data_IF_852153003155
#
_entry.id   IF_852153003155
#
_cell.length_a   1.000
_cell.length_b   1.000
_cell.length_c   1.000
_cell.angle_alpha   90.00
_cell.angle_beta   90.00
_cell.angle_gamma   90.00
#
_symmetry.space_group_name_H-M   'P 1'
#
loop_
_entity.id
_entity.type
_entity.pdbx_description
1 polymer ?
#
# COMPACT_ATOMS: atom_id res chain seq x y z
N UNK A 1 12.00 8.26 11.78
CA UNK A 1 11.40 7.88 10.58
C UNK A 1 9.95 7.07 10.63
N UNK A 2 9.34 6.65 11.73
CA UNK A 2 8.24 6.03 11.22
C UNK A 2 7.12 7.16 11.68
N UNK A 3 7.23 8.05 12.48
CA UNK A 3 6.04 9.23 13.06
C UNK A 3 5.49 9.39 11.81
N UNK A 4 6.14 10.46 11.40
CA UNK A 4 5.98 11.24 10.37
C UNK A 4 5.60 10.46 8.97
N UNK A 5 5.81 9.33 8.94
CA UNK A 5 4.89 8.87 7.59
C UNK A 5 3.15 8.41 8.41
N UNK A 6 2.93 8.21 9.70
CA UNK A 6 1.58 7.78 10.14
C UNK A 6 0.96 9.25 9.96
N UNK A 7 1.61 10.71 10.18
CA UNK A 7 0.95 11.31 10.03
C UNK A 7 0.24 12.00 8.65
N UNK A 8 1.29 11.68 7.59
CA UNK A 8 0.96 11.39 6.48
C UNK A 8 -0.09 10.62 5.68
N UNK A 9 0.06 9.55 6.54
CA UNK A 9 -0.93 8.80 6.49
C UNK A 9 -2.67 9.53 7.10
N UNK A 10 -2.45 10.10 8.13
CA UNK A 10 -3.45 10.56 8.79
C UNK A 10 -4.21 12.08 7.67
N UNK A 11 -3.25 12.15 7.17
CA UNK A 11 -3.84 13.49 6.16
C UNK A 11 -4.35 12.94 4.57
N UNK A 12 -3.75 11.83 4.31
CA UNK A 12 -3.75 11.23 2.92
C UNK A 12 -5.56 11.17 2.72
N UNK A 13 -5.92 11.52 1.25
CA UNK A 13 -7.46 10.76 0.92
C UNK A 13 -7.20 9.42 0.93
N UNK A 14 -6.61 8.70 0.58
CA UNK A 14 -6.67 7.16 0.61
C UNK A 14 -5.10 6.61 1.25
N UNK A 15 -5.36 5.42 1.50
CA UNK A 15 -3.76 4.62 2.23
C UNK A 15 -4.14 3.53 1.36
N UNK A 16 -2.69 3.29 0.19
CA UNK A 16 -2.03 2.52 -0.14
C UNK A 16 -1.16 1.58 1.32
N UNK A 17 -1.59 0.40 1.10
CA UNK A 17 -0.91 -0.61 1.92
C UNK A 17 -0.33 -1.71 1.42
N UNK A 18 1.47 -1.36 0.62
CA UNK A 18 1.62 -2.38 0.31
C UNK A 18 2.67 -3.46 1.04
N UNK A 19 2.69 -4.76 0.56
CA UNK A 19 3.10 -5.78 1.30
C UNK A 19 4.50 -6.38 -0.32
N UNK A 20 5.13 -7.00 0.54
CA UNK A 20 6.31 -7.41 -0.25
C UNK A 20 6.21 -8.84 -0.35
N UNK A 21 5.58 -9.91 -0.90
CA UNK A 21 4.72 -10.90 -0.85
C UNK A 21 6.31 -12.03 -1.01
N UNK A 22 7.52 -11.44 -1.57
CA UNK A 22 8.45 -12.80 -1.03
C UNK A 22 9.26 -12.57 0.15
N UNK A 23 8.86 -11.68 1.00
CA UNK A 23 9.64 -11.39 2.40
C UNK A 23 8.36 -11.98 3.18
N UNK A 24 7.29 -12.19 2.93
CA UNK A 24 6.01 -12.55 3.59
C UNK A 24 5.74 -14.02 3.56
N UNK A 25 6.23 -14.57 1.83
CA UNK A 25 6.58 -16.09 2.18
C UNK A 25 7.49 -16.42 3.00
N UNK A 26 8.85 -15.93 2.68
CA UNK A 26 10.20 -16.27 3.50
C UNK A 26 10.09 -16.27 4.93
N UNK A 27 8.91 -15.54 5.76
CA UNK A 27 8.40 -15.36 7.13
C UNK A 27 7.13 -16.67 7.30
N UNK A 28 7.41 -17.33 6.31
CA UNK A 28 6.47 -18.40 6.27
C UNK A 28 4.55 -18.19 6.51
N UNK A 29 4.26 -16.81 5.87
CA UNK A 29 3.03 -16.62 5.86
C UNK A 29 2.86 -16.08 7.31
N UNK A 30 3.61 -15.48 8.36
CA UNK A 30 3.10 -15.52 9.57
C UNK A 30 2.83 -13.74 9.68
N UNK A 31 1.95 -13.75 10.53
CA UNK A 31 1.52 -12.25 11.00
C UNK A 31 2.17 -12.08 12.19
N UNK A 32 2.99 -11.07 12.08
CA UNK A 32 3.94 -10.85 13.35
C UNK A 32 3.41 -9.55 14.15
N UNK A 33 3.94 -8.97 14.94
CA UNK A 33 3.58 -7.89 15.97
C UNK A 33 3.69 -6.66 14.87
N UNK A 34 4.15 -6.56 13.80
CA UNK A 34 4.56 -5.46 12.91
C UNK A 34 3.14 -5.39 12.32
N UNK A 35 2.51 -6.56 11.79
CA UNK A 35 1.54 -6.68 11.30
C UNK A 35 0.37 -6.40 12.06
N UNK A 36 0.18 -6.38 12.90
CA UNK A 36 -1.09 -6.18 14.03
C UNK A 36 -0.97 -4.48 14.11
N UNK A 37 0.42 -4.21 14.53
CA UNK A 37 0.40 -2.93 14.68
C UNK A 37 -0.17 -2.05 13.21
N UNK A 38 0.12 -2.41 12.16
CA UNK A 38 -0.56 -1.86 10.82
C UNK A 38 -1.62 -1.85 10.84
N UNK A 39 -2.39 -3.08 11.17
CA UNK A 39 -3.86 -3.22 11.01
C UNK A 39 -4.04 -2.41 12.81
N UNK A 40 -3.64 -2.30 13.84
CA UNK A 40 -4.22 -1.17 14.93
C UNK A 40 -4.45 0.44 14.09
N UNK A 41 -2.98 0.50 13.76
CA UNK A 41 -2.90 2.00 13.32
C UNK A 41 -3.91 2.27 12.13
N UNK A 42 -4.35 1.77 11.18
CA UNK A 42 -5.01 1.89 9.88
C UNK A 42 -6.69 2.26 10.49
N UNK A 43 -6.53 0.70 11.37
CA UNK A 43 -8.54 0.78 11.97
C UNK A 43 -8.38 2.11 12.16
N UNK A 44 -7.67 2.51 13.39
CA UNK A 44 -7.51 3.89 13.93
C UNK A 44 -7.82 5.02 12.85
N UNK A 45 -7.11 4.97 11.90
CA UNK A 45 -7.23 6.49 10.88
C UNK A 45 -8.67 5.79 10.43
N UNK A 46 -8.96 4.89 9.86
CA UNK A 46 -10.77 4.81 9.05
C UNK A 46 -11.43 5.17 9.84
N UNK A 47 -11.28 4.85 11.20
CA UNK A 47 -12.62 5.32 12.18
C UNK A 47 -12.76 6.62 12.40
N UNK A 48 -11.61 7.07 12.16
CA UNK A 48 -11.74 8.72 12.54
C UNK A 48 -12.22 9.55 11.29
N UNK A 49 -11.85 9.07 9.63
CA UNK A 49 -11.88 9.75 8.97
C UNK A 49 -12.58 9.25 7.48
N UNK A 50 -12.85 7.73 7.82
CA UNK A 50 -13.37 6.91 6.73
C UNK A 50 -12.73 7.18 5.54
N UNK A 51 -11.73 7.30 5.58
CA UNK A 51 -10.33 6.95 4.75
C UNK A 51 -10.39 5.82 3.83
N UNK A 52 -10.32 5.83 2.84
CA UNK A 52 -10.46 4.20 1.99
C UNK A 52 -9.10 4.01 1.80
N UNK A 53 -8.75 2.29 2.07
CA UNK A 53 -7.43 1.74 2.54
C UNK A 53 -7.67 0.60 0.93
N UNK A 54 -6.55 0.65 0.07
CA UNK A 54 -6.27 -0.24 -0.55
C UNK A 54 -5.43 -1.07 -0.14
N UNK A 55 -5.57 -2.62 -0.33
CA UNK A 55 -3.99 -3.30 -0.38
C UNK A 55 -3.62 -3.89 -1.40
N UNK A 56 -2.18 -3.76 -1.38
CA UNK A 56 -1.21 -3.66 -2.70
C UNK A 56 0.00 -4.95 -2.19
N UNK A 57 -0.25 -6.07 -3.13
CA UNK A 57 0.61 -7.29 -2.81
C UNK A 57 1.68 -7.34 -4.04
N UNK A 58 2.94 -6.62 -3.84
CA UNK A 58 4.02 -6.01 -4.61
C UNK A 58 4.88 -7.47 -5.22
N UNK A 59 5.70 -7.56 -6.31
CA UNK A 59 6.56 -8.69 -6.43
C UNK A 59 5.72 -10.02 -6.84
N UNK A 60 4.66 -10.16 -7.23
CA UNK A 60 3.90 -11.65 -7.63
C UNK A 60 5.11 -12.32 -8.56
N UNK A 61 5.70 -11.36 -9.70
CA UNK A 61 6.28 -11.77 -10.55
C UNK A 61 7.44 -12.76 -9.92
N UNK A 62 7.85 -12.58 -8.57
CA UNK A 62 9.11 -13.51 -7.75
C UNK A 62 8.12 -15.48 -7.11
N UNK A 63 6.91 -15.35 -7.52
CA UNK A 63 6.03 -16.39 -6.87
C UNK A 63 5.56 -17.07 -8.01
N UNK A 64 5.07 -18.07 -6.88
CA UNK A 64 4.23 -19.28 -8.13
C UNK A 64 2.68 -18.62 -7.93
N UNK A 65 1.83 -19.25 -8.82
CA UNK A 65 0.41 -18.61 -8.79
C UNK A 65 -0.24 -19.27 -7.55
N UNK A 66 0.51 -20.17 -7.01
CA UNK A 66 -0.28 -21.39 -5.39
C UNK A 66 0.08 -20.16 -4.10
N UNK A 67 1.31 -19.65 -4.13
CA UNK A 67 1.82 -19.58 -3.50
C UNK A 67 1.45 -17.69 -3.10
N UNK A 68 1.64 -17.33 -4.51
CA UNK A 68 0.87 -15.75 -4.52
C UNK A 68 -1.10 -15.45 -4.06
N UNK A 69 -1.66 -16.44 -4.45
CA UNK A 69 -3.02 -17.03 -3.94
C UNK A 69 -2.76 -17.32 -2.49
N UNK A 70 -2.08 -18.30 -1.97
CA UNK A 70 -2.29 -18.38 -0.66
C UNK A 70 -1.86 -17.31 0.46
N UNK A 71 -0.85 -16.47 -0.02
CA UNK A 71 -1.31 -14.89 0.68
C UNK A 71 -1.68 -13.95 0.61
N UNK A 72 -2.04 -14.19 -0.50
CA UNK A 72 -3.57 -13.24 -0.60
C UNK A 72 -4.57 -13.41 0.26
N UNK A 73 -5.03 -14.53 0.25
CA UNK A 73 -6.00 -15.16 1.15
C UNK A 73 -5.63 -14.83 2.58
N UNK A 74 -4.31 -15.26 3.19
CA UNK A 74 -3.88 -15.02 4.38
C UNK A 74 -3.68 -13.45 5.09
N UNK A 75 -3.45 -12.69 4.00
CA UNK A 75 -3.57 -10.81 3.97
C UNK A 75 -4.89 -10.43 4.30
N UNK A 76 -5.97 -11.02 2.80
CA UNK A 76 -7.17 -11.08 3.07
C UNK A 76 -7.82 -10.96 4.17
N UNK A 77 -7.81 -11.98 4.59
CA UNK A 77 -8.33 -12.31 6.16
C UNK A 77 -8.21 -11.56 7.16
N UNK A 78 -6.59 -11.47 7.41
CA UNK A 78 -6.08 -10.79 8.07
C UNK A 78 -6.61 -9.27 8.16
N UNK A 79 -6.90 -8.39 7.41
CA UNK A 79 -7.25 -7.40 7.01
C UNK A 79 -8.77 -7.01 6.81
N UNK A 80 -9.36 -7.98 6.86
CA UNK A 80 -11.38 -7.85 6.64
C UNK A 80 -12.00 -6.80 7.42
N UNK A 81 -11.20 -6.75 8.80
CA UNK A 81 -11.69 -6.10 9.48
C UNK A 81 -11.62 -4.28 9.08
N UNK A 82 -10.19 -3.97 8.18
CA UNK A 82 -10.18 -2.78 7.82
C UNK A 82 -10.65 -2.70 6.51
N UNK A 83 -11.85 -3.61 5.69
CA UNK A 83 -12.12 -3.20 4.58
C UNK A 83 -11.66 -2.60 3.63
N UNK A 84 -10.92 -2.97 2.84
CA UNK A 84 -10.13 -2.58 2.10
C UNK A 84 -10.96 -2.60 0.72
N UNK A 85 -10.90 -1.14 -0.06
CA UNK A 85 -11.92 -0.88 -0.99
C UNK A 85 -11.19 -2.09 -1.86
N UNK A 86 -10.10 -2.38 -2.37
CA UNK A 86 -10.13 -3.05 -3.34
C UNK A 86 -8.24 -3.80 -3.03
N UNK A 87 -8.34 -5.22 -3.74
CA UNK A 87 -6.77 -5.40 -3.33
C UNK A 87 -6.21 -5.99 -4.66
N UNK A 88 -4.38 -5.26 -5.08
CA UNK A 88 -4.14 -5.44 -6.18
C UNK A 88 -2.82 -6.45 -6.03
N UNK A 89 -2.79 -7.33 -6.91
CA UNK A 89 -1.43 -8.53 -7.36
C UNK A 89 -0.43 -7.36 -8.46
N UNK A 90 0.56 -7.09 -8.09
CA UNK A 90 1.44 -6.49 -8.95
C UNK A 90 2.99 -6.65 -8.85
N UNK A 91 3.16 -6.69 -10.31
CA UNK A 91 4.83 -6.41 -10.75
C UNK A 91 5.36 -4.85 -10.53
N UNK A 92 5.65 -4.45 -9.59
CA UNK A 92 6.49 -2.61 -9.89
C UNK A 92 7.63 -2.57 -10.78
N UNK A 93 8.12 -4.11 -10.55
CA UNK A 93 9.54 -3.86 -11.61
C UNK A 93 9.04 -4.47 -13.17
N UNK A 94 8.16 -5.31 -13.03
CA UNK A 94 7.79 -5.33 -14.69
C UNK A 94 6.54 -4.33 -15.32
N UNK A 95 5.61 -3.52 -14.02
CA UNK A 95 4.43 -2.94 -14.57
C UNK A 95 3.53 -3.68 -14.83
N UNK A 96 3.05 -5.31 -14.46
CA UNK A 96 2.55 -5.98 -14.12
C UNK A 96 1.07 -5.43 -13.67
N UNK A 97 -0.33 -5.55 -14.05
CA UNK A 97 -1.18 -4.75 -13.09
C UNK A 97 -0.66 -3.53 -12.60
N UNK A 98 -0.32 -2.76 -13.12
CA UNK A 98 0.34 -1.43 -12.56
C UNK A 98 -0.61 -0.54 -13.18
N UNK A 99 -0.94 -1.27 -14.38
CA UNK A 99 -2.29 0.28 -14.70
C UNK A 99 -3.63 0.22 -14.18
N UNK A 100 -4.13 -1.02 -13.89
CA UNK A 100 -5.06 -1.47 -13.06
C UNK A 100 -5.47 -0.63 -11.83
N UNK A 101 -4.39 -1.05 -10.93
CA UNK A 101 -3.78 -0.17 -9.98
C UNK A 101 -3.90 1.26 -10.23
N UNK A 102 -3.59 2.34 -10.93
CA UNK A 102 -3.75 3.62 -11.53
C UNK A 102 -5.12 3.74 -11.70
N UNK A 103 -5.99 3.06 -12.83
CA UNK A 103 -7.30 3.62 -12.79
C UNK A 103 -7.94 3.54 -11.90
N UNK A 104 -7.95 2.16 -10.70
CA UNK A 104 -8.66 2.23 -9.52
C UNK A 104 -8.45 3.75 -8.51
N UNK A 105 -6.93 4.00 -8.76
CA UNK A 105 -6.83 5.44 -8.30
C UNK A 105 -7.54 6.28 -9.02
N UNK A 106 -7.06 6.82 -10.02
CA UNK A 106 -8.09 7.77 -11.00
C UNK A 106 -9.57 7.28 -10.68
N UNK A 107 -10.45 6.21 -10.18
CA UNK A 107 -11.94 6.40 -9.76
C UNK A 107 -11.85 6.71 -8.53
N UNK A 108 -11.09 6.37 -7.92
CA UNK A 108 -11.48 6.70 -6.72
C UNK A 108 -11.29 8.05 -5.85
N UNK A 109 -10.15 8.75 -6.34
CA UNK A 109 -9.51 10.25 -6.11
C UNK A 109 -10.78 11.07 -5.99
N UNK A 110 -10.96 12.25 -5.17
CA UNK A 110 -12.23 13.23 -5.54
C UNK A 110 -11.50 14.51 -6.85
N UNK A 111 -12.41 14.59 -7.71
CA UNK A 111 -11.71 15.94 -8.03
C UNK A 111 -11.25 16.90 -7.96
N UNK A 112 -10.32 17.72 -7.66
CA UNK A 112 -9.61 18.41 -7.29
C UNK A 112 -8.88 19.49 -8.11
N UNK A 113 -8.91 21.13 -7.79
CA UNK A 113 -8.05 21.85 -8.47
C UNK A 113 -6.32 21.25 -8.21
N UNK A 114 -5.95 21.18 -9.09
CA UNK A 114 -3.78 21.07 -9.14
C UNK A 114 -3.40 21.81 -8.25
N UNK A 115 -2.99 21.29 -6.78
CA UNK A 115 -2.65 22.25 -5.70
C UNK A 115 -1.15 22.64 -6.11
N UNK A 116 -0.59 21.56 -7.24
CA UNK A 116 1.07 21.71 -7.44
C UNK A 116 1.12 22.03 -8.79
N UNK A 117 1.96 23.00 -9.13
CA UNK A 117 2.60 23.37 -10.64
C UNK A 117 3.23 21.96 -11.11
N UNK A 118 2.60 21.93 -12.72
CA UNK A 118 2.97 20.61 -13.14
C UNK A 118 4.70 20.70 -13.39
N UNK A 119 5.66 19.49 -13.34
CA UNK A 119 6.61 19.50 -12.68
C UNK A 119 7.68 20.44 -13.09
N UNK A 120 8.17 21.23 -12.07
CA UNK A 120 9.60 21.58 -12.07
C UNK A 120 10.22 20.90 -11.17
N UNK A 121 11.06 19.50 -11.69
CA UNK A 121 11.98 18.69 -10.72
C UNK A 121 11.98 18.93 -9.42
N UNK A 122 11.25 17.98 -8.69
CA UNK A 122 11.60 17.29 -7.54
C UNK A 122 13.14 17.33 -7.15
N UNK A 123 13.59 19.01 -6.34
CA UNK A 123 14.81 18.99 -6.09
C UNK A 123 15.10 18.62 -4.45
N UNK A 124 15.74 16.89 -4.70
CA UNK A 124 16.38 16.41 -3.55
C UNK A 124 17.45 17.21 -3.74
N UNK A 125 18.16 17.94 -2.44
CA UNK A 125 19.63 18.38 -2.21
C UNK A 125 20.57 17.06 -2.45
N UNK A 126 21.38 17.51 -3.63
CA UNK A 126 22.50 16.42 -3.56
C UNK A 126 22.98 15.56 -1.83
N UNK A 127 22.86 14.14 -2.00
CA UNK A 127 23.18 14.04 -0.90
C UNK A 127 24.64 14.17 -1.23
N UNK A 128 24.82 14.92 0.01
CA UNK A 128 26.48 15.42 0.47
C UNK A 128 26.88 13.75 0.27
N UNK A 129 27.90 13.44 -0.25
CA UNK A 129 28.79 12.39 -0.15
C UNK A 129 29.62 13.33 1.38
N UNK A 130 29.94 11.99 2.49
CA UNK A 130 30.47 12.12 3.52
C UNK A 130 30.82 10.80 3.40
#
# INVERSE_FOLDING_TARGET
>A
MVDSAWTSAAEADMIALMFDLPQFKARKMEIDKLHEEIKSRITAIQKKRSRDVILIMNKVDLMTKKDAASASDVLSEFFSDVRPVDQFAISATRGDSVQDLKNCLADTLPEGMITFPLPSFFFLPPASQR
#
